data_IF_612974047565
#
_entry.id   IF_612974047565
#
_cell.length_a   1.000
_cell.length_b   1.000
_cell.length_c   1.000
_cell.angle_alpha   90.00
_cell.angle_beta   90.00
_cell.angle_gamma   90.00
#
_symmetry.space_group_name_H-M   'P 1'
#
loop_
_entity.id
_entity.type
_entity.pdbx_description
1 polymer ?
#
# COMPACT_ATOMS: atom_id res chain seq x y z
N UNK A 1 14.10 -21.75 -33.68
CA UNK A 1 14.03 -19.90 -33.45
C UNK A 1 14.44 -19.48 -32.37
N UNK A 2 14.98 -18.59 -32.22
CA UNK A 2 15.43 -17.32 -31.27
C UNK A 2 13.80 -16.96 -30.31
N UNK A 3 13.03 -16.75 -31.39
CA UNK A 3 11.70 -16.37 -30.74
C UNK A 3 11.24 -17.72 -29.74
N UNK A 4 11.36 -19.16 -30.38
CA UNK A 4 10.74 -19.44 -29.23
C UNK A 4 11.70 -20.13 -28.14
N UNK A 5 12.93 -20.10 -28.36
CA UNK A 5 13.83 -19.95 -26.70
C UNK A 5 13.22 -18.53 -26.14
N UNK A 6 13.15 -17.78 -26.33
CA UNK A 6 12.55 -16.73 -25.57
C UNK A 6 11.26 -16.44 -24.79
N UNK A 7 10.17 -17.44 -25.34
CA UNK A 7 8.90 -17.88 -24.92
C UNK A 7 9.00 -18.57 -23.65
N UNK A 8 10.26 -19.48 -24.13
CA UNK A 8 10.70 -20.79 -23.17
C UNK A 8 11.40 -20.22 -21.88
N UNK A 9 12.55 -18.74 -22.20
CA UNK A 9 13.11 -18.13 -21.36
C UNK A 9 11.78 -18.11 -20.18
N UNK A 10 10.93 -16.97 -20.57
CA UNK A 10 9.30 -16.51 -19.66
C UNK A 10 8.60 -17.57 -19.07
N UNK A 11 8.77 -18.94 -18.80
CA UNK A 11 8.24 -19.90 -18.65
C UNK A 11 8.58 -20.53 -17.60
N UNK A 12 9.79 -20.17 -16.98
CA UNK A 12 10.61 -20.96 -16.25
C UNK A 12 11.75 -20.28 -15.47
N UNK A 13 11.56 -19.57 -13.81
CA UNK A 13 12.67 -19.08 -13.31
C UNK A 13 13.31 -20.45 -12.96
N UNK A 14 14.35 -20.28 -12.92
CA UNK A 14 15.69 -21.36 -12.15
C UNK A 14 16.25 -20.31 -10.66
N UNK A 15 15.77 -20.88 -9.94
CA UNK A 15 16.11 -20.43 -8.36
C UNK A 15 17.50 -21.18 -8.34
N UNK A 16 18.15 -20.70 -6.86
CA UNK A 16 19.77 -21.53 -6.75
C UNK A 16 19.84 -22.72 -6.01
N UNK A 17 18.78 -23.36 -5.32
CA UNK A 17 19.01 -25.24 -5.48
C UNK A 17 18.81 -25.91 -6.55
N UNK A 18 18.63 -24.69 -8.26
CA UNK A 18 18.65 -25.60 -9.35
C UNK A 18 16.79 -26.36 -9.10
N UNK A 19 15.89 -26.26 -8.54
CA UNK A 19 14.43 -26.17 -8.86
C UNK A 19 13.87 -25.78 -10.17
N UNK A 20 12.98 -25.54 -10.76
CA UNK A 20 12.64 -25.08 -11.55
C UNK A 20 10.96 -24.29 -11.15
N UNK A 21 10.47 -22.95 -10.95
CA UNK A 21 9.70 -22.54 -10.87
C UNK A 21 8.86 -21.71 -11.94
N UNK A 22 7.28 -22.58 -12.02
CA UNK A 22 6.74 -21.99 -13.38
C UNK A 22 6.14 -20.78 -13.24
N UNK A 23 6.53 -20.03 -14.71
CA UNK A 23 6.01 -18.74 -14.64
C UNK A 23 4.79 -19.17 -15.63
N UNK A 24 3.48 -18.64 -15.11
CA UNK A 24 2.35 -18.64 -16.39
C UNK A 24 2.78 -17.49 -17.25
N UNK A 25 2.17 -17.72 -18.28
CA UNK A 25 1.93 -16.99 -19.11
C UNK A 25 1.05 -15.89 -18.98
N UNK A 26 0.81 -14.66 -19.87
CA UNK A 26 -0.34 -13.96 -19.48
C UNK A 26 -1.61 -14.65 -20.22
N UNK A 27 -1.68 -15.06 -20.70
CA UNK A 27 -2.87 -16.21 -21.84
C UNK A 27 -3.60 -16.99 -20.28
N UNK A 28 -2.33 -17.82 -20.05
CA UNK A 28 -2.87 -18.40 -18.98
C UNK A 28 -3.22 -18.18 -17.87
N UNK A 29 -2.79 -16.98 -17.22
CA UNK A 29 -3.58 -16.24 -16.34
C UNK A 29 -4.91 -15.77 -16.19
N UNK A 30 -4.68 -15.15 -17.83
CA UNK A 30 -6.52 -14.80 -18.45
C UNK A 30 -7.33 -16.06 -18.33
N UNK A 31 -6.73 -16.69 -19.00
CA UNK A 31 -7.87 -17.95 -18.56
C UNK A 31 -7.93 -18.22 -17.25
N UNK A 32 -7.44 -18.46 -16.83
CA UNK A 32 -7.58 -19.09 -15.64
C UNK A 32 -8.39 -18.14 -14.56
N UNK A 33 -8.37 -16.07 -14.81
CA UNK A 33 -9.28 -15.68 -14.31
C UNK A 33 -10.25 -15.70 -14.84
N UNK A 34 -10.59 -16.26 -15.95
CA UNK A 34 -12.05 -15.64 -16.47
C UNK A 34 -12.84 -16.92 -16.06
N UNK A 35 -12.25 -18.09 -16.02
CA UNK A 35 -12.95 -19.39 -15.80
C UNK A 35 -13.03 -19.27 -14.12
N UNK A 36 -12.63 -18.40 -13.06
CA UNK A 36 -12.72 -18.26 -11.90
C UNK A 36 -13.92 -17.63 -12.10
N UNK A 37 -14.32 -16.22 -12.68
CA UNK A 37 -15.20 -15.14 -12.65
C UNK A 37 -16.40 -15.87 -13.07
N UNK A 38 -16.46 -16.73 -14.12
CA UNK A 38 -17.67 -17.65 -14.73
C UNK A 38 -18.28 -18.55 -13.46
N UNK A 39 -17.28 -19.26 -12.76
CA UNK A 39 -17.39 -20.12 -11.75
C UNK A 39 -18.34 -19.43 -10.64
N UNK A 40 -17.61 -17.70 -10.13
CA UNK A 40 -18.42 -17.23 -9.13
C UNK A 40 -19.71 -16.25 -9.58
N UNK A 41 -19.64 -16.36 -10.70
CA UNK A 41 -20.87 -15.79 -11.42
C UNK A 41 -22.17 -17.29 -11.44
N UNK A 42 -21.78 -18.28 -11.93
CA UNK A 42 -22.59 -19.42 -11.68
C UNK A 42 -23.05 -19.31 -10.57
N UNK A 43 -22.08 -19.44 -9.49
CA UNK A 43 -22.91 -19.76 -8.24
C UNK A 43 -23.38 -18.12 -7.53
N UNK A 44 -23.79 -17.73 -8.64
CA UNK A 44 -24.78 -16.40 -7.96
C UNK A 44 -23.92 -15.09 -7.02
N UNK A 45 -22.53 -14.96 -7.17
CA UNK A 45 -22.14 -13.93 -6.93
C UNK A 45 -22.02 -12.56 -7.80
N UNK A 46 -22.68 -11.63 -7.22
CA UNK A 46 -23.11 -10.07 -7.58
C UNK A 46 -22.26 -9.08 -6.83
N UNK A 47 -20.91 -9.31 -6.06
CA UNK A 47 -20.24 -8.00 -5.56
C UNK A 47 -18.77 -8.46 -6.58
N UNK A 48 -18.86 -6.97 -6.62
CA UNK A 48 -17.13 -7.11 -7.39
C UNK A 48 -16.38 -7.65 -7.15
N UNK A 49 -15.75 -8.16 -7.94
CA UNK A 49 -14.02 -9.02 -7.70
C UNK A 49 -13.21 -8.31 -8.34
N UNK A 50 -12.37 -7.96 -7.59
CA UNK A 50 -11.12 -7.88 -7.70
C UNK A 50 -9.51 -8.90 -8.06
N UNK A 51 -9.03 -8.63 -8.09
CA UNK A 51 -7.99 -9.66 -8.27
C UNK A 51 -6.46 -9.13 -7.83
N UNK A 52 -5.68 -10.13 -6.91
CA UNK A 52 -4.98 -9.16 -6.37
C UNK A 52 -3.15 -9.39 -7.22
N UNK A 53 -3.06 -8.20 -7.84
CA UNK A 53 -1.67 -7.90 -8.39
C UNK A 53 -0.44 -8.18 -7.55
N UNK A 54 -0.46 -7.96 -6.13
CA UNK A 54 -0.06 -7.63 -4.75
C UNK A 54 0.97 -6.27 -5.50
N UNK A 55 2.80 -6.84 -5.62
CA UNK A 55 3.94 -5.94 -5.85
C UNK A 55 4.51 -6.46 -7.29
N UNK A 56 4.00 -7.29 -7.88
CA UNK A 56 4.36 -8.29 -8.91
C UNK A 56 3.23 -8.10 -10.32
N UNK A 57 4.06 -6.77 -11.35
CA UNK A 57 3.41 -5.88 -12.60
C UNK A 57 3.35 -6.78 -13.70
N UNK A 58 4.59 -8.25 -13.28
CA UNK A 58 4.43 -8.77 -14.69
C UNK A 58 3.38 -9.23 -15.69
N UNK A 59 2.55 -9.80 -14.91
CA UNK A 59 1.69 -10.28 -15.47
C UNK A 59 0.15 -9.34 -15.69
N UNK A 60 0.29 -7.93 -15.25
CA UNK A 60 -0.65 -7.19 -14.72
C UNK A 60 -1.37 -7.30 -16.39
N UNK A 61 -1.19 -7.07 -17.16
CA UNK A 61 -1.86 -7.01 -18.37
C UNK A 61 -3.51 -7.93 -18.48
N UNK A 62 -2.73 -9.53 -17.97
CA UNK A 62 -3.52 -10.27 -17.77
C UNK A 62 -4.94 -9.97 -17.38
N UNK A 63 -5.00 -9.50 -15.47
CA UNK A 63 -5.94 -8.71 -14.78
C UNK A 63 -7.00 -7.64 -15.52
N UNK A 64 -5.99 -6.61 -16.21
CA UNK A 64 -6.84 -5.79 -17.09
C UNK A 64 -7.59 -6.02 -17.87
N UNK A 65 -7.19 -7.22 -18.92
CA UNK A 65 -8.41 -7.89 -19.74
C UNK A 65 -9.34 -8.38 -19.60
N UNK A 66 -9.57 -8.77 -18.74
CA UNK A 66 -10.52 -10.12 -17.75
C UNK A 66 -11.42 -8.49 -17.62
N UNK A 67 -12.72 -9.61 -16.87
CA UNK A 67 -14.06 -8.55 -16.43
C UNK A 67 -13.80 -8.36 -15.23
N UNK A 68 -12.91 -8.45 -14.71
CA UNK A 68 -12.29 -8.04 -12.82
C UNK A 68 -12.77 -6.22 -13.21
N UNK A 69 -13.49 -6.07 -11.70
CA UNK A 69 -13.69 -4.89 -11.85
C UNK A 69 -12.87 -3.83 -11.21
N UNK A 70 -11.76 -4.54 -10.28
CA UNK A 70 -10.38 -3.75 -10.10
C UNK A 70 -9.24 -4.87 -9.65
N UNK A 71 -8.17 -4.15 -9.02
CA UNK A 71 -7.08 -5.03 -9.07
C UNK A 71 -6.49 -4.36 -7.56
N UNK A 72 -6.23 -5.37 -6.75
CA UNK A 72 -5.19 -4.68 -5.08
C UNK A 72 -3.90 -5.08 -5.23
N UNK A 73 -3.17 -4.38 -4.41
CA UNK A 73 -1.63 -4.53 -3.79
C UNK A 73 -1.01 -3.94 -2.83
N UNK A 74 0.01 -4.48 -2.61
CA UNK A 74 0.36 -4.33 -1.00
C UNK A 74 1.88 -3.73 -0.88
N UNK A 75 1.62 -3.16 0.19
CA UNK A 75 3.00 -2.46 0.01
C UNK A 75 3.74 -2.51 1.27
N UNK A 76 5.29 -2.47 1.40
CA UNK A 76 5.95 -2.46 3.03
C UNK A 76 7.90 -2.06 2.34
N UNK A 77 7.35 -0.73 2.40
CA UNK A 77 8.66 -0.08 1.73
C UNK A 77 9.63 -0.32 1.99
N UNK A 78 10.13 -0.91 3.37
CA UNK A 78 11.05 -0.99 4.20
C UNK A 78 11.49 -2.74 4.41
N UNK A 79 11.01 -3.29 3.79
CA UNK A 79 10.50 -4.97 4.16
C UNK A 79 9.74 -5.15 5.10
N UNK A 80 9.92 -6.54 5.83
CA UNK A 80 9.20 -7.26 6.56
C UNK A 80 10.36 -8.36 7.18
N UNK A 81 10.88 -7.87 8.03
CA UNK A 81 11.52 -9.39 8.66
C UNK A 81 11.22 -9.34 10.38
N UNK A 82 11.16 -10.46 10.16
CA UNK A 82 10.31 -10.98 11.63
C UNK A 82 11.44 -10.78 13.09
N UNK A 83 11.06 -10.36 13.65
CA UNK A 83 11.74 -9.79 15.24
C UNK A 83 12.84 -8.80 14.85
N UNK A 84 12.77 -7.87 13.99
CA UNK A 84 13.72 -7.11 13.46
C UNK A 84 13.07 -5.51 13.99
N UNK A 85 13.69 -4.20 14.43
CA UNK A 85 13.07 -3.28 14.29
C UNK A 85 13.93 -2.33 13.54
N UNK A 86 13.99 -1.43 12.45
CA UNK A 86 14.68 -0.79 11.94
C UNK A 86 15.04 0.72 12.68
N UNK A 87 15.92 1.27 12.64
CA UNK A 87 16.18 2.68 13.15
C UNK A 87 16.38 3.36 11.15
N UNK A 88 15.93 4.97 11.76
CA UNK A 88 16.59 5.62 10.56
C UNK A 88 15.37 7.03 10.04
N UNK A 89 15.42 7.52 8.84
CA UNK A 89 14.99 8.37 8.15
C UNK A 89 14.25 7.10 7.12
N UNK A 90 12.91 7.08 6.92
CA UNK A 90 12.53 6.07 6.07
C UNK A 90 11.45 6.52 5.32
N UNK A 91 11.13 8.73 5.37
CA UNK A 91 10.19 8.85 4.54
C UNK A 91 11.13 8.85 3.18
N UNK A 92 11.80 9.14 2.82
CA UNK A 92 12.43 8.99 1.27
C UNK A 92 11.98 7.62 0.50
N UNK A 93 11.70 6.68 1.20
CA UNK A 93 11.33 5.34 1.28
C UNK A 93 9.80 5.29 0.56
N UNK A 94 8.66 6.28 0.94
CA UNK A 94 7.75 6.27 0.24
C UNK A 94 7.12 6.95 -1.21
N UNK A 95 8.54 7.73 -0.97
CA UNK A 95 8.17 8.48 -3.00
C UNK A 95 8.13 7.18 -3.84
N UNK A 96 9.00 5.99 -3.70
CA UNK A 96 9.76 4.93 -4.23
C UNK A 96 8.73 4.04 -4.66
N UNK A 97 7.56 3.70 -4.12
CA UNK A 97 6.48 2.90 -5.05
C UNK A 97 6.01 2.91 -6.06
N UNK A 98 6.95 2.00 -7.20
CA UNK A 98 6.89 1.77 -7.61
C UNK A 98 5.52 0.92 -8.70
N UNK A 99 4.61 1.84 -9.55
CA UNK A 99 3.70 1.55 -10.33
C UNK A 99 3.91 2.08 -11.78
N UNK A 100 4.92 2.11 -12.46
CA UNK A 100 5.58 2.52 -13.76
C UNK A 100 5.20 1.56 -14.79
N UNK A 101 4.68 0.02 -14.21
CA UNK A 101 3.72 -0.76 -15.01
C UNK A 101 2.62 -0.11 -15.69
N UNK A 102 2.12 0.68 -14.61
CA UNK A 102 0.39 0.89 -15.03
C UNK A 102 0.43 1.96 -16.23
N UNK A 103 1.06 2.67 -16.39
CA UNK A 103 1.28 3.68 -17.80
C UNK A 103 1.36 2.98 -18.93
N UNK A 104 1.87 1.72 -18.80
CA UNK A 104 1.91 0.24 -19.82
C UNK A 104 0.71 -0.80 -20.30
N UNK A 105 -0.15 -0.45 -19.40
CA UNK A 105 -1.05 -1.98 -19.34
C UNK A 105 -2.40 -0.78 -19.37
N UNK A 106 -3.20 -1.31 -20.71
CA UNK A 106 -4.13 -1.02 -21.19
C UNK A 106 -5.72 -0.69 -20.43
N UNK A 107 -6.43 0.08 -19.95
CA UNK A 107 -6.66 -0.34 -19.16
C UNK A 107 -6.89 -0.22 -17.86
N UNK A 108 -5.55 0.32 -17.28
CA UNK A 108 -5.28 0.04 -15.67
C UNK A 108 -5.87 1.71 -14.57
N UNK A 109 -6.01 2.75 -15.89
CA UNK A 109 -7.39 3.70 -15.51
C UNK A 109 -8.64 3.89 -15.52
N UNK A 110 -9.36 2.26 -15.87
CA UNK A 110 -10.66 2.20 -16.07
C UNK A 110 -11.05 1.52 -15.27
N UNK A 111 -10.30 0.50 -14.19
CA UNK A 111 -10.58 -0.38 -13.63
C UNK A 111 -10.07 0.00 -11.57
N UNK A 112 -10.85 -0.22 -10.72
CA UNK A 112 -10.47 0.02 -9.39
C UNK A 112 -9.46 -0.27 -9.05
N UNK A 113 -8.55 0.65 -7.68
CA UNK A 113 -7.41 0.23 -7.68
C UNK A 113 -7.47 0.10 -6.00
N UNK A 114 -7.07 -0.73 -5.45
CA UNK A 114 -6.96 -0.59 -3.83
C UNK A 114 -5.44 -1.17 -3.57
N UNK A 115 -5.09 -0.44 -2.40
CA UNK A 115 -4.11 -0.92 -1.49
C UNK A 115 -4.33 -1.86 -0.23
N UNK A 116 -4.46 -3.57 -0.98
CA UNK A 116 -5.50 -3.77 0.36
C UNK A 116 -4.94 -4.30 1.64
N UNK A 117 -3.31 -4.03 1.53
CA UNK A 117 -2.48 -4.36 2.87
C UNK A 117 -0.95 -3.40 2.75
N UNK A 118 -0.88 -2.68 3.57
CA UNK A 118 -0.08 -2.01 3.67
C UNK A 118 0.61 -1.56 5.22
N UNK A 119 1.47 -1.19 5.49
CA UNK A 119 2.60 -1.16 6.98
C UNK A 119 4.10 -0.82 6.91
N UNK A 120 4.17 0.72 7.18
CA UNK A 120 5.85 0.19 7.15
C UNK A 120 6.31 -0.50 7.49
N UNK A 121 6.07 -1.56 8.31
CA UNK A 121 6.61 -2.94 9.38
C UNK A 121 7.94 -2.26 9.63
N UNK A 122 8.74 -2.79 10.27
CA UNK A 122 9.83 -3.27 11.50
C UNK A 122 10.23 -1.85 11.92
N UNK A 123 9.35 -0.88 11.97
CA UNK A 123 9.86 0.18 12.66
C UNK A 123 8.53 0.82 13.62
N UNK A 124 9.11 1.57 14.64
CA UNK A 124 8.08 2.05 15.84
C UNK A 124 7.72 2.96 15.33
N UNK A 125 8.16 4.13 14.58
CA UNK A 125 7.89 5.41 14.22
C UNK A 125 6.36 5.58 14.14
N UNK A 126 5.42 6.88 14.11
CA UNK A 126 4.06 7.76 13.69
C UNK A 126 4.32 7.94 12.67
N UNK A 127 5.13 8.65 11.54
CA UNK A 127 5.67 9.34 10.90
C UNK A 127 4.89 9.01 9.45
N UNK A 128 4.60 7.60 9.52
CA UNK A 128 4.86 6.76 7.48
C UNK A 128 3.58 6.88 7.55
N UNK A 129 2.32 6.46 8.33
CA UNK A 129 1.19 5.94 7.87
C UNK A 129 0.91 7.17 6.67
N UNK A 130 0.68 8.57 7.09
CA UNK A 130 0.11 9.32 6.25
C UNK A 130 1.11 9.88 5.19
N UNK A 131 2.26 9.84 4.77
CA UNK A 131 3.29 9.69 4.12
C UNK A 131 3.31 9.11 2.94
N UNK A 132 2.29 7.52 3.53
CA UNK A 132 2.61 6.84 2.56
C UNK A 132 0.82 7.05 1.79
N UNK A 133 -0.19 7.30 2.32
CA UNK A 133 -1.44 7.65 2.17
C UNK A 133 -1.17 8.58 0.97
N UNK A 134 -0.22 9.62 0.99
CA UNK A 134 0.20 10.79 0.06
C UNK A 134 0.40 10.25 -1.12
N UNK A 135 1.52 9.02 -1.21
CA UNK A 135 1.94 8.43 -2.28
C UNK A 135 1.06 7.63 -3.14
N UNK A 136 0.08 6.91 -1.93
CA UNK A 136 -0.88 6.18 -2.76
C UNK A 136 -2.42 6.90 -3.35
N UNK A 137 -2.38 8.27 -2.86
CA UNK A 137 -3.58 9.07 -3.58
C UNK A 137 -2.63 9.82 -4.82
N UNK A 138 -1.52 10.31 -4.77
CA UNK A 138 -1.01 10.37 -6.14
C UNK A 138 -0.94 8.73 -7.06
N UNK A 139 -0.49 8.44 -6.52
CA UNK A 139 -0.46 6.94 -7.63
C UNK A 139 -2.06 6.57 -8.02
N UNK A 140 -3.31 7.38 -7.05
CA UNK A 140 -4.75 7.32 -7.97
C UNK A 140 -5.24 5.77 -7.39
N UNK A 141 -5.36 5.53 -6.11
CA UNK A 141 -5.66 4.54 -5.37
C UNK A 141 -7.04 5.06 -4.64
N UNK A 142 -7.79 4.19 -4.48
CA UNK A 142 -9.58 4.87 -4.14
C UNK A 142 -9.53 4.24 -2.85
N UNK A 143 -9.11 2.96 -2.60
CA UNK A 143 -9.23 2.29 -1.70
C UNK A 143 -7.62 2.15 -0.42
N UNK A 144 -7.79 2.72 0.68
CA UNK A 144 -6.37 1.80 1.36
C UNK A 144 -6.58 1.13 2.82
N UNK A 145 -5.94 -0.28 2.97
CA UNK A 145 -6.41 -0.68 4.12
C UNK A 145 -4.71 -1.44 5.08
N UNK A 146 -4.86 -1.07 5.78
CA UNK A 146 -3.24 -0.92 6.88
C UNK A 146 -3.55 -2.57 7.28
N UNK A 147 -2.48 -2.72 6.82
CA UNK A 147 -2.28 -4.54 8.31
C UNK A 147 -1.30 -4.30 9.11
N UNK A 148 -1.81 -4.73 10.03
CA UNK A 148 -3.08 -4.88 10.61
C UNK A 148 -3.35 -4.25 11.96
N UNK A 149 -4.48 -4.68 12.35
CA UNK A 149 -4.57 -3.93 14.00
C UNK A 149 -4.84 -5.35 14.50
N UNK A 150 -4.15 -5.25 15.45
CA UNK A 150 -4.79 -6.11 16.55
C UNK A 150 -5.62 -5.75 18.02
N UNK A 151 -6.66 -6.86 17.69
CA UNK A 151 -7.90 -6.68 19.12
C UNK A 151 -6.48 -6.59 20.47
N UNK A 152 -7.19 -5.68 21.36
CA UNK A 152 -6.77 -6.07 23.05
C UNK A 152 -6.43 -7.10 23.59
N UNK A 153 -7.23 -7.81 23.51
CA UNK A 153 -7.42 -9.49 24.19
C UNK A 153 -6.27 -10.22 23.65
N UNK A 154 -5.60 -9.86 22.06
CA UNK A 154 -4.76 -10.75 21.26
C UNK A 154 -3.60 -10.28 21.03
N UNK A 155 -3.50 -8.99 21.26
CA UNK A 155 -1.96 -8.21 20.65
C UNK A 155 -1.09 -8.29 21.23
N UNK A 156 -0.87 -9.07 22.75
CA UNK A 156 0.21 -9.24 23.63
C UNK A 156 0.83 -10.64 22.68
N UNK A 157 0.05 -11.14 22.02
CA UNK A 157 0.28 -12.13 21.57
C UNK A 157 0.98 -12.13 20.21
N UNK A 158 1.71 -10.96 19.75
CA UNK A 158 2.24 -10.74 18.06
C UNK A 158 3.26 -10.91 18.95
N UNK A 159 3.90 -11.91 18.41
CA UNK A 159 5.77 -11.89 18.22
C UNK A 159 6.39 -11.74 17.34
N UNK A 160 5.38 -12.13 16.59
CA UNK A 160 6.54 -12.77 15.28
C UNK A 160 7.31 -10.83 14.48
N UNK A 161 5.97 -10.36 14.38
CA UNK A 161 6.29 -8.66 13.68
C UNK A 161 5.66 -7.84 14.74
N UNK A 162 6.64 -7.65 15.86
CA UNK A 162 6.38 -7.16 16.98
C UNK A 162 6.02 -5.23 16.57
N UNK A 163 6.81 -5.11 15.38
CA UNK A 163 6.71 -3.38 15.10
C UNK A 163 5.22 -3.41 13.58
N UNK A 164 4.97 -4.46 13.71
CA UNK A 164 3.94 -4.45 12.30
C UNK A 164 2.40 -4.32 13.01
N UNK A 165 1.96 -3.84 13.84
CA UNK A 165 0.95 -4.13 14.43
C UNK A 165 0.70 -2.55 14.91
N UNK A 166 -1.22 -3.16 14.71
CA UNK A 166 -1.37 -1.18 15.68
C UNK A 166 -2.47 -1.33 16.43
N UNK A 167 -2.68 -0.78 17.38
CA UNK A 167 -3.52 -1.27 18.57
C UNK A 167 -3.74 0.18 19.71
N UNK A 168 -4.71 0.52 19.69
CA UNK A 168 -5.25 1.84 20.42
C UNK A 168 -4.20 1.77 21.76
N UNK A 169 -3.86 1.35 22.41
CA UNK A 169 -3.86 0.70 24.02
C UNK A 169 -1.80 0.59 24.03
N UNK A 170 -1.46 -0.36 22.94
CA UNK A 170 0.15 -0.49 23.01
C UNK A 170 0.71 0.65 22.10
N UNK A 171 0.00 1.21 20.89
CA UNK A 171 0.15 1.68 19.85
C UNK A 171 -0.32 2.71 19.62
N UNK A 172 -0.50 4.23 20.74
CA UNK A 172 -1.64 4.56 20.43
C UNK A 172 -1.09 6.33 19.27
N UNK A 173 0.20 6.22 19.26
CA UNK A 173 0.56 7.40 18.74
C UNK A 173 0.96 6.67 17.07
N UNK A 174 0.63 5.51 17.06
CA UNK A 174 0.50 4.46 15.58
C UNK A 174 -1.20 4.86 14.71
N UNK A 175 -1.70 4.49 16.21
CA UNK A 175 -3.16 4.70 16.00
C UNK A 175 -3.85 6.05 15.50
N UNK A 176 -3.02 6.94 16.52
CA UNK A 176 -3.43 9.16 15.73
C UNK A 176 -2.78 8.80 14.81
N UNK A 177 -1.72 8.45 14.11
CA UNK A 177 -1.04 8.76 13.17
C UNK A 177 -2.17 8.27 11.50
N UNK A 178 -2.80 7.12 12.35
CA UNK A 178 -3.31 6.26 10.83
C UNK A 178 -4.75 7.22 11.14
N UNK A 179 -5.21 7.67 12.14
CA UNK A 179 -6.15 8.32 12.07
C UNK A 179 -5.92 9.71 11.18
N UNK A 180 -4.93 10.06 11.26
CA UNK A 180 -4.23 11.18 10.18
C UNK A 180 -4.41 10.56 8.59
N UNK A 181 -4.36 9.62 8.63
CA UNK A 181 -3.98 9.24 7.29
C UNK A 181 -5.38 8.89 6.44
N UNK A 182 -6.25 8.01 7.23
CA UNK A 182 -7.33 8.29 7.24
C UNK A 182 -8.00 9.39 6.95
N UNK A 183 -8.29 10.27 7.01
CA UNK A 183 -8.25 11.81 6.74
C UNK A 183 -7.41 12.24 5.72
N UNK A 184 -6.22 12.23 5.41
CA UNK A 184 -5.82 11.80 4.02
C UNK A 184 -6.27 11.30 3.13
N UNK A 185 -6.64 10.09 3.21
CA UNK A 185 -7.16 9.37 2.46
C UNK A 185 -8.17 9.94 1.90
N UNK A 186 -9.12 10.79 2.73
CA UNK A 186 -10.32 10.98 2.51
C UNK A 186 -10.20 12.86 1.77
N UNK A 187 -9.20 13.20 2.22
CA UNK A 187 -9.55 14.40 1.48
C UNK A 187 -8.21 15.06 0.54
N UNK A 188 -7.40 14.12 0.18
CA UNK A 188 -6.44 14.64 -0.50
C UNK A 188 -6.92 13.79 -2.43
N UNK A 189 -6.60 14.94 -3.16
CA UNK A 189 -7.54 14.33 -4.57
C UNK A 189 -6.16 13.46 -4.87
N UNK A 190 -7.34 12.05 -5.53
CA UNK A 190 -6.82 11.28 -6.30
C UNK A 190 -5.99 11.56 -7.79
N UNK A 191 -4.92 11.00 -7.97
CA UNK A 191 -3.58 11.82 -9.18
C UNK A 191 -3.32 13.11 -9.23
N UNK A 192 -3.04 13.30 -7.72
CA UNK A 192 -2.24 15.23 -7.96
C UNK A 192 -1.04 14.60 -7.28
N UNK A 193 -0.56 15.30 -7.39
CA UNK A 193 0.88 15.35 -6.74
C UNK A 193 1.12 16.15 -5.46
N UNK A 194 1.69 15.86 -4.41
CA UNK A 194 1.85 16.68 -3.02
C UNK A 194 3.65 16.58 -2.75
N UNK A 195 3.85 16.86 -3.69
CA UNK A 195 5.78 16.93 -3.69
C UNK A 195 6.42 15.73 -3.44
N UNK A 196 7.45 15.75 -2.91
CA UNK A 196 8.85 14.68 -2.22
C UNK A 196 9.38 14.92 -1.43
N UNK A 197 9.29 13.60 -0.79
CA UNK A 197 10.90 13.91 0.51
C UNK A 197 11.86 13.62 0.12
N UNK A 198 13.28 14.61 0.67
CA UNK A 198 12.46 15.13 2.10
C UNK A 198 12.05 16.67 2.23
N UNK A 199 12.07 17.06 0.85
CA UNK A 199 11.64 18.42 0.62
C UNK A 199 10.25 19.23 1.27
N UNK A 200 9.09 18.23 0.57
CA UNK A 200 7.67 18.16 0.89
C UNK A 200 7.59 17.67 2.11
N UNK A 201 7.55 17.98 3.50
CA UNK A 201 7.30 17.33 4.41
C UNK A 201 5.63 17.98 4.90
N UNK A 202 5.28 18.77 4.35
CA UNK A 202 4.04 19.36 4.45
C UNK A 202 3.31 19.06 3.11
N UNK A 203 1.95 18.61 3.35
CA UNK A 203 1.04 18.29 1.98
C UNK A 203 -0.08 18.12 2.18
N UNK A 204 -0.87 18.87 0.95
CA UNK A 204 -2.62 18.98 1.15
C UNK A 204 -3.22 20.38 2.17
N UNK A 205 -4.17 20.14 2.72
CA UNK A 205 -4.82 21.09 3.46
C UNK A 205 -4.01 20.89 4.82
N UNK A 206 -3.04 21.11 5.25
CA UNK A 206 -2.63 21.09 6.62
C UNK A 206 -2.20 19.36 7.70
N UNK A 207 -1.84 18.70 6.30
CA UNK A 207 -0.92 17.37 6.89
C UNK A 207 0.43 17.78 6.79
N UNK A 208 0.92 17.23 8.09
CA UNK A 208 2.64 17.38 8.40
C UNK A 208 3.40 16.19 8.48
N UNK A 209 4.26 15.73 7.92
CA UNK A 209 5.08 14.84 8.84
C UNK A 209 6.58 14.93 9.04
N UNK A 210 7.30 14.20 10.04
CA UNK A 210 8.51 15.10 10.52
C UNK A 210 8.88 13.62 11.41
N UNK A 211 10.48 13.63 10.82
CA UNK A 211 10.83 12.19 11.17
C UNK A 211 11.95 12.83 12.52
N UNK A 212 12.15 14.50 12.25
CA UNK A 212 12.76 14.56 13.78
C UNK A 212 12.50 14.56 14.87
N UNK A 213 11.23 14.69 14.35
CA UNK A 213 9.92 14.83 16.15
C UNK A 213 8.97 13.48 16.20
N UNK A 214 8.90 12.34 15.04
CA UNK A 214 8.10 11.58 15.09
C UNK A 214 6.83 11.39 14.78
N UNK A 215 6.88 12.37 14.27
CA UNK A 215 5.13 13.42 13.90
C UNK A 215 4.85 12.84 12.86
N UNK A 216 3.45 12.94 12.88
CA UNK A 216 2.33 13.03 12.17
C UNK A 216 1.23 14.08 12.24
N UNK A 217 0.99 15.01 12.03
CA UNK A 217 -0.30 16.13 12.25
C UNK A 217 -1.00 16.67 10.98
N UNK A 218 -2.12 16.65 11.80
CA UNK A 218 -2.65 17.14 10.67
C UNK A 218 -3.52 18.72 11.33
N UNK A 219 -3.40 19.73 11.12
CA UNK A 219 -3.99 20.87 11.24
C UNK A 219 -4.61 21.97 10.22
N UNK A 220 -6.01 21.96 10.38
CA UNK A 220 -6.76 22.63 9.49
C UNK A 220 -7.62 23.41 9.54
N UNK A 221 -7.78 24.06 10.65
CA UNK A 221 -8.50 24.84 11.06
C UNK A 221 -9.95 24.19 11.77
N UNK A 222 -10.12 23.31 11.14
CA UNK A 222 -11.43 22.37 11.87
C UNK A 222 -11.20 21.35 12.12
N UNK A 223 -9.72 20.58 12.09
CA UNK A 223 -9.92 19.52 13.20
C UNK A 223 -8.13 19.59 13.34
N UNK A 224 -7.66 19.16 14.51
CA UNK A 224 -6.35 19.14 15.33
C UNK A 224 -5.82 17.75 15.69
N UNK A 225 -5.12 17.10 14.71
CA UNK A 225 -4.35 15.96 15.22
C UNK A 225 -3.39 15.58 15.16
N UNK A 226 -2.39 15.36 16.23
CA UNK A 226 -1.19 14.85 16.50
C UNK A 226 -0.55 13.37 17.27
N UNK A 227 0.79 12.49 16.38
CA UNK A 227 0.66 11.15 16.72
C UNK A 227 1.89 11.35 18.08
N UNK A 228 2.45 12.60 17.99
CA UNK A 228 3.62 12.53 19.37
C UNK A 228 3.27 14.47 19.81
N UNK A 229 4.52 14.64 20.85
CA UNK A 229 4.46 16.08 21.01
C UNK A 229 4.96 17.08 19.88
N UNK A 230 4.05 18.17 19.56
CA UNK A 230 4.33 18.84 18.88
C UNK A 230 4.18 20.66 19.06
N UNK A 231 4.87 21.26 18.27
CA UNK A 231 5.19 22.72 18.86
C UNK A 231 4.17 23.45 18.48
N UNK A 232 3.38 23.07 16.84
CA UNK A 232 2.09 23.28 16.41
C UNK A 232 1.54 23.78 17.09
N UNK A 233 0.49 25.05 16.92
CA UNK A 233 -0.82 25.82 17.61
C UNK A 233 -1.89 25.27 16.80
N UNK A 234 -2.94 24.53 17.33
CA UNK A 234 -4.32 24.68 16.29
C UNK A 234 -4.57 26.07 15.74
N UNK A 235 -5.05 25.69 14.68
CA UNK A 235 -5.64 26.78 14.05
C UNK A 235 -6.92 27.49 14.60
N UNK A 236 -6.84 28.78 14.61
CA UNK A 236 -8.52 28.98 15.69
C UNK A 236 -8.59 28.87 16.97
N UNK A 237 -7.01 28.26 17.71
CA UNK A 237 -7.39 28.20 18.93
C UNK A 237 -7.48 29.68 19.67
N UNK A 238 -8.72 30.00 20.01
CA UNK A 238 -8.80 31.53 20.84
C UNK A 238 -9.16 30.91 22.27
#
# INVERSE_FOLDING_TARGET
TEEAADQTLNQAEVIEDGSKIYVPTKEEVKAYINRMLKSMSKAGNRKPVFYNVSHNGYVAEAYYETTVQGTTYQWYPIGLVSGQTQQGNFLPYVDRYDISFADKVKGFDKKARMIYEFDPADIMYSYMYPAMVRTFRTAGFQWITQFSYDPMDIAYANTEYQTHFLNLAYTPHKAISMKIASEAAQSLKRGASYGSYPQDTLFGEGFRVSYTEDLSELNNGNKFYYSNTTRTQPKDAS
#
